data_IF_867056028216
#
_entry.id   IF_867056028216
#
_cell.length_a   1.000
_cell.length_b   1.000
_cell.length_c   1.000
_cell.angle_alpha   90.00
_cell.angle_beta   90.00
_cell.angle_gamma   90.00
#
_symmetry.space_group_name_H-M   'P 1'
#
loop_
_entity.id
_entity.type
_entity.pdbx_description
1 polymer ?
#
# COMPACT_ATOMS: atom_id res chain seq x y z
N UNK A 1 28.96 25.93 16.69
CA UNK A 1 28.25 25.94 15.55
C UNK A 1 28.47 24.37 15.03
N UNK A 2 27.34 23.68 15.00
CA UNK A 2 26.92 22.83 14.15
C UNK A 2 25.24 23.14 13.95
N UNK A 3 25.02 22.91 12.85
CA UNK A 3 23.76 23.57 11.98
C UNK A 3 22.81 22.03 12.09
N UNK A 4 21.62 22.05 13.02
CA UNK A 4 20.73 21.46 12.88
C UNK A 4 20.16 21.44 11.52
N UNK A 5 20.20 20.65 10.72
CA UNK A 5 19.45 20.42 9.40
C UNK A 5 17.75 20.25 9.82
N UNK A 6 17.35 21.03 9.64
CA UNK A 6 15.45 20.53 8.90
C UNK A 6 15.57 19.71 7.78
N UNK A 7 15.91 18.45 7.89
CA UNK A 7 15.20 17.21 6.51
C UNK A 7 13.74 17.88 6.57
N UNK A 8 13.57 18.77 5.80
CA UNK A 8 12.04 18.30 4.98
C UNK A 8 11.62 16.86 5.37
N UNK A 9 10.54 16.65 6.50
CA UNK A 9 10.11 15.28 6.74
C UNK A 9 9.19 14.93 4.94
N UNK A 10 9.33 13.80 4.56
CA UNK A 10 8.86 13.16 3.93
C UNK A 10 7.39 12.89 3.76
N UNK A 11 6.64 12.61 2.64
CA UNK A 11 5.45 13.05 2.69
C UNK A 11 4.72 11.31 1.93
N UNK A 12 3.56 11.21 2.45
CA UNK A 12 3.15 9.44 2.31
C UNK A 12 2.15 9.99 1.96
N UNK A 13 1.33 9.60 0.88
CA UNK A 13 -0.48 10.21 0.42
C UNK A 13 -1.18 8.69 -0.07
N UNK A 14 -1.95 8.72 1.06
CA UNK A 14 -2.60 7.84 0.56
C UNK A 14 -4.29 7.95 -0.09
N UNK A 15 -4.92 6.97 -1.31
CA UNK A 15 -5.75 7.75 -1.68
C UNK A 15 -6.62 6.33 -2.02
N UNK A 16 -8.26 6.67 -1.87
CA UNK A 16 -8.68 5.07 -2.53
C UNK A 16 -10.06 6.10 -3.35
N UNK A 17 -10.48 4.95 -4.79
CA UNK A 17 -11.16 5.30 -5.49
C UNK A 17 -12.22 3.97 -5.74
N UNK A 18 -13.12 4.54 -6.25
CA UNK A 18 -13.79 3.17 -6.82
C UNK A 18 -13.82 3.46 -8.40
N UNK A 19 -13.32 2.38 -9.11
CA UNK A 19 -13.22 2.24 -10.78
C UNK A 19 -13.80 1.31 -11.55
N UNK A 20 -15.18 1.25 -11.72
CA UNK A 20 -15.94 0.13 -12.25
C UNK A 20 -16.08 -0.89 -11.19
N UNK A 21 -15.93 -2.33 -11.07
CA UNK A 21 -16.66 -3.05 -10.08
C UNK A 21 -14.98 -3.13 -9.55
N UNK A 22 -14.21 -2.56 -9.06
CA UNK A 22 -12.96 -2.46 -8.36
C UNK A 22 -12.49 -1.25 -7.29
N UNK A 23 -12.36 -1.39 -6.36
CA UNK A 23 -11.75 -0.50 -5.22
C UNK A 23 -10.10 -0.63 -5.71
N UNK A 24 -10.02 0.79 -5.57
CA UNK A 24 -8.36 1.19 -6.02
C UNK A 24 -7.84 1.97 -4.51
N UNK A 25 -6.87 1.42 -4.02
CA UNK A 25 -5.99 2.12 -3.55
C UNK A 25 -5.04 2.41 -4.20
N UNK A 26 -4.26 3.98 -3.16
CA UNK A 26 -3.11 4.17 -3.94
C UNK A 26 -2.52 4.73 -2.87
N UNK A 27 -0.91 4.38 -2.43
CA UNK A 27 0.36 4.57 -1.86
C UNK A 27 1.57 5.46 -2.03
N UNK A 28 1.33 6.11 -2.20
CA UNK A 28 2.46 7.29 -3.09
C UNK A 28 3.35 7.89 -1.92
N UNK A 29 4.57 7.72 -1.96
CA UNK A 29 6.07 8.45 -0.89
C UNK A 29 6.86 9.42 -1.87
N UNK A 30 7.52 10.37 -1.22
CA UNK A 30 8.46 11.58 -1.74
C UNK A 30 9.62 10.73 -1.22
N UNK A 31 9.90 9.52 -1.47
CA UNK A 31 11.47 8.70 -0.53
C UNK A 31 12.26 8.87 -2.06
N UNK A 32 13.06 7.82 -1.68
CA UNK A 32 14.32 7.98 -3.08
C UNK A 32 13.95 7.34 -4.30
N UNK A 33 12.47 6.54 -4.37
CA UNK A 33 12.70 5.80 -5.51
C UNK A 33 13.42 4.38 -5.56
N UNK A 34 12.54 3.96 -6.89
CA UNK A 34 13.13 2.48 -7.15
C UNK A 34 14.16 2.49 -8.36
N UNK A 35 15.35 2.36 -8.08
CA UNK A 35 15.81 2.03 -8.90
C UNK A 35 15.94 1.16 -10.19
N UNK A 36 15.78 1.28 -11.56
CA UNK A 36 14.97 -0.03 -12.65
C UNK A 36 16.06 -1.44 -12.44
N UNK A 37 17.24 -1.36 -12.29
CA UNK A 37 17.98 -2.91 -12.14
C UNK A 37 17.16 -3.55 -11.05
N UNK A 38 16.38 -3.16 -9.79
CA UNK A 38 15.58 -3.86 -8.97
C UNK A 38 14.61 -4.22 -8.91
N UNK A 39 13.99 -3.15 -9.98
CA UNK A 39 12.33 -3.21 -10.16
C UNK A 39 11.69 -4.36 -9.93
N UNK A 40 12.49 -5.51 -10.76
CA UNK A 40 12.17 -7.00 -10.69
C UNK A 40 12.03 -7.65 -9.43
N UNK A 41 12.84 -7.54 -8.16
CA UNK A 41 13.01 -8.24 -7.19
C UNK A 41 12.21 -7.62 -6.14
N UNK A 42 11.54 -6.32 -6.41
CA UNK A 42 11.06 -5.56 -5.31
C UNK A 42 9.89 -6.65 -4.12
N UNK A 43 9.53 -7.64 -5.21
CA UNK A 43 7.94 -8.28 -4.50
C UNK A 43 8.53 -9.85 -4.07
N UNK A 44 10.48 -10.09 -4.24
CA UNK A 44 11.14 -10.85 -3.93
C UNK A 44 11.09 -11.45 -2.43
N UNK A 45 10.71 -12.62 -1.79
CA UNK A 45 10.92 -12.17 -0.31
C UNK A 45 12.28 -12.34 0.15
N UNK A 46 12.35 -11.59 1.12
CA UNK A 46 13.77 -11.03 2.00
C UNK A 46 14.29 -9.91 1.20
N UNK A 47 14.37 -9.88 0.16
CA UNK A 47 14.80 -9.12 -0.72
C UNK A 47 14.46 -7.28 -0.35
N UNK A 48 15.84 -6.90 -0.34
CA UNK A 48 15.94 -5.63 0.72
C UNK A 48 17.42 -4.52 0.29
N UNK A 49 17.21 -3.24 -0.32
CA UNK A 49 18.27 -2.54 -0.04
C UNK A 49 18.59 -2.06 1.15
N UNK A 50 17.98 -2.17 2.40
CA UNK A 50 18.50 -0.83 3.56
C UNK A 50 19.26 -2.50 4.64
N UNK A 51 20.36 -1.22 4.84
CA UNK A 51 21.74 -2.17 5.71
C UNK A 51 20.88 -3.45 6.83
N UNK A 52 21.80 -4.46 6.84
CA UNK A 52 21.57 -5.22 7.77
C UNK A 52 20.79 -5.04 8.94
N UNK A 53 19.78 -5.84 9.41
CA UNK A 53 19.33 -5.79 10.44
C UNK A 53 18.23 -4.50 10.58
N UNK A 54 18.07 -3.89 9.22
CA UNK A 54 17.27 -2.45 9.13
C UNK A 54 15.73 -2.74 8.35
N UNK A 55 15.43 -3.90 7.76
CA UNK A 55 14.51 -4.24 7.00
C UNK A 55 14.75 -5.57 6.78
N UNK A 56 13.58 -6.82 7.00
CA UNK A 56 13.43 -8.27 7.11
C UNK A 56 13.22 -8.02 5.43
N UNK A 57 12.62 -6.81 3.95
CA UNK A 57 12.36 -7.42 3.04
C UNK A 57 11.06 -8.56 2.58
N UNK A 58 10.14 -8.62 3.41
CA UNK A 58 9.26 -9.76 3.51
C UNK A 58 8.04 -8.58 3.55
N UNK A 59 7.86 -7.26 3.62
CA UNK A 59 7.04 -6.77 3.69
C UNK A 59 6.12 -6.68 1.92
N UNK A 60 6.59 -6.25 1.26
CA UNK A 60 6.00 -6.25 -0.25
C UNK A 60 5.34 -7.56 -0.82
N UNK A 61 6.60 -8.88 -0.45
CA UNK A 61 6.48 -10.08 -0.68
C UNK A 61 4.76 -10.23 -0.13
N UNK A 62 4.55 -10.24 0.85
CA UNK A 62 3.26 -10.34 1.71
C UNK A 62 2.30 -9.72 1.54
N UNK A 63 2.46 -8.49 1.25
CA UNK A 63 1.21 -8.09 0.41
C UNK A 63 0.99 -8.13 -0.78
N UNK A 64 2.05 -8.62 -2.19
CA UNK A 64 1.71 -9.30 -3.39
C UNK A 64 0.97 -10.36 -3.17
N UNK A 65 1.15 -11.44 -2.06
CA UNK A 65 0.45 -12.49 -1.93
C UNK A 65 -1.13 -12.63 -1.04
N UNK A 66 -0.99 -11.22 -0.55
CA UNK A 66 -2.30 -11.07 0.08
C UNK A 66 -3.28 -10.26 -1.08
N UNK A 67 -2.70 -9.45 -1.62
CA UNK A 67 -3.54 -9.05 -3.16
C UNK A 67 -4.22 -10.10 -4.00
N UNK A 68 -3.19 -10.83 -4.56
CA UNK A 68 -3.25 -11.99 -5.21
C UNK A 68 -4.17 -13.36 -5.00
N UNK A 69 -4.48 -13.57 -3.60
CA UNK A 69 -5.38 -14.23 -2.60
C UNK A 69 -6.67 -13.46 -2.49
N UNK A 70 -6.96 -12.34 -2.89
CA UNK A 70 -8.45 -11.70 -3.21
C UNK A 70 -8.79 -11.51 -4.61
N UNK A 71 -7.85 -11.82 -5.05
CA UNK A 71 -7.85 -11.63 -6.75
C UNK A 71 -7.79 -10.19 -7.19
N UNK A 72 -7.01 -9.68 -6.69
CA UNK A 72 -6.56 -8.06 -7.22
C UNK A 72 -5.00 -8.32 -7.84
N UNK A 73 -5.12 -7.45 -8.33
CA UNK A 73 -3.50 -6.57 -8.60
C UNK A 73 -2.87 -5.43 -7.63
N UNK A 74 -1.44 -5.75 -7.54
CA UNK A 74 -0.57 -4.58 -7.27
C UNK A 74 0.53 -3.88 -8.38
N UNK A 75 0.45 -2.91 -8.53
CA UNK A 75 2.03 -2.44 -9.71
C UNK A 75 2.18 -1.29 -8.77
N UNK A 76 3.44 -0.52 -9.83
CA UNK A 76 4.27 0.52 -9.11
C UNK A 76 4.51 1.58 -10.44
N UNK A 77 4.32 2.92 -9.93
CA UNK A 77 5.71 3.78 -10.79
C UNK A 77 6.14 4.65 -9.72
N UNK A 78 7.32 4.66 -10.36
CA UNK A 78 8.42 4.76 -9.63
C UNK A 78 9.92 5.67 -10.42
N UNK A 79 10.10 7.02 -9.48
CA UNK A 79 11.49 7.22 -10.26
C UNK A 79 12.07 7.80 -8.99
N UNK A 80 13.48 7.85 -9.65
CA UNK A 80 14.92 7.58 -8.07
C UNK A 80 14.87 9.50 -8.14
N UNK A 81 14.60 9.60 -6.78
CA UNK A 81 14.66 11.02 -6.33
C UNK A 81 13.64 11.52 -6.11
N UNK A 82 12.20 10.68 -6.90
CA UNK A 82 11.36 11.90 -6.64
C UNK A 82 10.23 10.76 -5.84
N UNK A 83 10.38 9.00 -5.66
CA UNK A 83 9.92 8.28 -4.57
C UNK A 83 8.80 7.10 -5.59
N UNK A 84 7.99 6.75 -5.03
CA UNK A 84 7.17 5.74 -5.43
C UNK A 84 5.71 5.41 -5.04
N UNK A 85 4.99 5.40 -6.36
CA UNK A 85 3.44 5.45 -6.02
C UNK A 85 2.86 3.63 -5.99
N UNK A 86 2.56 2.94 -5.29
CA UNK A 86 1.90 1.41 -5.58
C UNK A 86 0.28 1.90 -5.98
N UNK A 87 -0.57 1.05 -7.18
CA UNK A 87 -1.50 0.93 -7.15
C UNK A 87 -1.88 -0.38 -6.67
N UNK A 88 -2.96 -0.58 -5.60
CA UNK A 88 -3.55 -1.95 -5.64
C UNK A 88 -4.81 -2.10 -6.18
N UNK A 89 -5.55 -2.70 -7.05
CA UNK A 89 -6.76 -2.76 -7.28
C UNK A 89 -7.44 -4.58 -6.60
N UNK A 90 -8.24 -3.94 -6.30
CA UNK A 90 -8.85 -5.41 -5.54
C UNK A 90 -10.86 -5.13 -6.18
N UNK A 91 -11.10 -6.48 -6.77
CA UNK A 91 -12.79 -6.59 -6.76
C UNK A 91 -13.08 -5.88 -5.98
N UNK A 92 -14.20 -4.74 -5.69
CA UNK A 92 -14.87 -4.38 -5.22
C UNK A 92 -16.43 -5.31 -4.71
N UNK A 93 -16.89 -5.94 -3.36
CA UNK A 93 -18.04 -6.73 -3.68
C UNK A 93 -18.85 -5.48 -3.99
N UNK A 94 -19.74 -6.01 -4.89
CA UNK A 94 -21.06 -5.82 -4.82
C UNK A 94 -21.41 -5.53 -3.89
N UNK A 95 -22.20 -3.97 -3.02
CA UNK A 95 -23.28 -3.54 -2.36
C UNK A 95 -23.81 -4.47 -2.22
N UNK A 96 -23.90 -5.72 -1.05
CA UNK A 96 -24.76 -6.24 -0.47
C UNK A 96 -26.09 -5.29 0.36
N UNK A 97 -27.01 -4.87 -0.48
CA UNK A 97 -27.74 -4.21 0.18
C UNK A 97 -27.25 -3.75 1.30
N UNK A 98 -27.43 -2.41 1.85
CA UNK A 98 -27.34 -2.33 3.05
C UNK A 98 -27.97 -3.13 4.12
N UNK A 99 -27.16 -3.74 5.00
CA UNK A 99 -28.08 -4.92 5.98
C UNK A 99 -28.56 -3.75 6.75
N UNK A 100 -29.75 -3.96 7.04
CA UNK A 100 -31.00 -3.22 7.70
C UNK A 100 -30.17 -3.50 9.15
N UNK A 101 -30.62 -2.34 9.92
CA UNK A 101 -30.10 -2.51 11.34
C UNK A 101 -30.36 -3.80 12.24
N UNK A 102 -29.85 -4.42 12.15
CA UNK A 102 -30.17 -5.70 13.70
C UNK A 102 -29.45 -4.96 14.85
N UNK A 103 -30.70 -4.01 15.38
CA UNK A 103 -30.91 -4.20 17.29
C UNK A 103 -32.50 -3.54 17.20
N UNK A 104 -33.08 -4.30 17.79
CA UNK A 104 -33.98 -3.59 18.37
C UNK A 104 -33.94 -4.11 19.97
N UNK A 105 -33.92 -3.27 20.36
CA UNK A 105 -33.57 -2.91 22.49
C UNK A 105 -34.62 -4.04 22.70
N UNK A 106 -34.45 -5.48 23.29
CA UNK A 106 -34.60 -6.19 24.15
C UNK A 106 -35.51 -5.41 25.01
N UNK A 107 -37.16 -5.37 25.51
CA UNK A 107 -37.43 -5.02 26.28
C UNK A 107 -37.73 -5.95 27.31
N UNK A 108 -37.20 -5.67 28.46
CA UNK A 108 -37.60 -6.51 29.76
C UNK A 108 -38.94 -6.91 30.09
N UNK A 109 -39.52 -7.53 30.69
CA UNK A 109 -40.42 -7.58 31.06
C UNK A 109 -39.94 -7.62 32.72
#
# INVERSE_FOLDING_TARGET
MSSRRSRAKGEIRIGTRAEGDHAVVTVADTGCGIPEAIRHKVYDPFFTTKAIGKGTGQGLAITHRIVERHGGSITFDSEVGTGTRFTIRLPAARSAERRAPLHEPRRSA
#
